data_IF_432172846628
#
_entry.id   IF_432172846628
#
_cell.length_a   1.000
_cell.length_b   1.000
_cell.length_c   1.000
_cell.angle_alpha   90.00
_cell.angle_beta   90.00
_cell.angle_gamma   90.00
#
_symmetry.space_group_name_H-M   'P 1'
#
loop_
_entity.id
_entity.type
_entity.pdbx_description
1 polymer ?
#
# COMPACT_ATOMS: atom_id res chain seq x y z
N UNK A 1 16.37 22.58 10.30
CA UNK A 1 15.19 21.19 9.57
C UNK A 1 14.50 21.04 10.40
N UNK A 2 13.03 21.65 9.86
CA UNK A 2 12.19 21.03 11.07
C UNK A 2 11.57 19.52 10.57
N UNK A 3 10.95 19.03 11.51
CA UNK A 3 10.65 17.95 11.93
C UNK A 3 9.29 17.72 11.59
N UNK A 4 8.58 17.14 10.71
CA UNK A 4 7.33 16.70 10.23
C UNK A 4 6.69 15.75 11.08
N UNK A 5 5.79 16.10 12.02
CA UNK A 5 5.45 15.38 12.99
C UNK A 5 3.77 14.91 13.03
N UNK A 6 3.31 15.00 11.52
CA UNK A 6 1.90 15.07 11.10
C UNK A 6 1.59 13.26 10.36
N UNK A 7 0.11 12.98 10.65
CA UNK A 7 0.27 11.70 10.25
C UNK A 7 0.11 11.43 8.46
N UNK A 8 -0.47 12.68 8.07
CA UNK A 8 0.25 13.21 6.63
C UNK A 8 -0.25 14.91 6.14
N UNK A 9 0.64 15.13 5.65
CA UNK A 9 1.96 14.73 4.70
C UNK A 9 3.59 13.97 5.87
N UNK A 10 3.91 12.75 5.17
CA UNK A 10 4.81 12.66 6.54
C UNK A 10 6.50 13.00 5.81
N UNK A 11 7.45 12.68 6.50
CA UNK A 11 8.86 12.81 5.84
C UNK A 11 9.06 11.79 5.19
N UNK A 12 9.49 11.82 4.48
CA UNK A 12 10.35 10.51 3.85
C UNK A 12 11.72 10.57 4.01
N UNK A 13 12.16 9.94 4.75
CA UNK A 13 13.66 9.32 4.92
C UNK A 13 13.96 9.10 3.40
N UNK A 14 15.56 9.85 3.46
CA UNK A 14 16.91 10.17 2.21
C UNK A 14 16.65 8.67 1.33
N UNK A 15 16.65 7.78 2.30
CA UNK A 15 17.14 5.98 1.88
C UNK A 15 15.92 6.09 0.85
N UNK A 16 14.89 6.58 1.46
CA UNK A 16 13.21 6.17 0.65
C UNK A 16 13.49 6.65 -0.56
N UNK A 17 13.64 8.04 -0.35
CA UNK A 17 13.64 8.87 -1.62
C UNK A 17 14.28 8.49 -2.46
N UNK A 18 15.82 7.59 -2.43
CA UNK A 18 16.71 7.38 -2.99
C UNK A 18 16.27 5.91 -3.79
N UNK A 19 15.49 4.85 -2.82
CA UNK A 19 15.24 3.94 -3.83
C UNK A 19 14.11 4.13 -5.07
N UNK A 20 13.18 5.27 -4.56
CA UNK A 20 11.68 5.86 -5.80
C UNK A 20 13.18 6.35 -6.95
N UNK A 21 13.78 6.75 -6.90
CA UNK A 21 14.61 7.82 -8.06
C UNK A 21 15.67 6.19 -8.98
N UNK A 22 15.75 4.93 -8.56
CA UNK A 22 16.40 4.28 -9.52
C UNK A 22 15.52 3.66 -10.95
N UNK A 23 15.77 3.14 -11.82
CA UNK A 23 15.16 3.34 -12.95
C UNK A 23 14.30 1.45 -12.61
N UNK A 24 13.23 1.34 -13.06
CA UNK A 24 12.93 0.48 -12.92
C UNK A 24 12.43 -0.51 -14.15
N UNK A 25 12.82 -1.94 -14.32
CA UNK A 25 11.72 -2.57 -14.78
C UNK A 25 10.86 -2.30 -15.53
N UNK A 26 10.12 -2.61 -16.73
CA UNK A 26 8.75 -2.59 -17.91
C UNK A 26 8.00 -3.73 -16.52
N UNK A 27 7.26 -3.14 -15.80
CA UNK A 27 6.32 -3.71 -14.92
C UNK A 27 5.26 -4.70 -15.82
N UNK A 28 5.02 -4.11 -17.01
CA UNK A 28 3.69 -5.23 -17.64
C UNK A 28 4.59 -5.82 -18.56
N UNK A 29 5.63 -6.11 -18.87
CA UNK A 29 6.34 -7.02 -19.49
C UNK A 29 7.47 -7.84 -18.90
N UNK A 30 8.12 -7.15 -18.12
CA UNK A 30 9.55 -7.82 -17.50
C UNK A 30 9.30 -9.35 -16.55
N UNK A 31 9.31 -10.07 -16.16
CA UNK A 31 9.02 -11.11 -15.51
C UNK A 31 10.08 -11.16 -14.08
N UNK A 32 10.93 -10.51 -14.38
CA UNK A 32 11.42 -10.02 -13.21
C UNK A 32 10.64 -9.30 -11.96
N UNK A 33 9.94 -8.28 -12.99
CA UNK A 33 8.82 -7.34 -11.78
C UNK A 33 7.91 -8.00 -11.01
N UNK A 34 8.11 -9.03 -11.71
CA UNK A 34 6.34 -10.12 -11.03
C UNK A 34 6.86 -11.02 -10.08
N UNK A 35 8.35 -11.28 -10.14
CA UNK A 35 9.26 -11.99 -8.75
C UNK A 35 8.93 -11.20 -7.59
N UNK A 36 9.54 -9.72 -8.26
CA UNK A 36 9.98 -9.05 -7.60
C UNK A 36 8.60 -8.27 -6.58
N UNK A 37 7.67 -7.79 -7.33
CA UNK A 37 6.01 -7.95 -7.24
C UNK A 37 5.91 -9.02 -5.75
N UNK A 38 5.72 -9.66 -6.26
CA UNK A 38 5.60 -10.98 -5.24
C UNK A 38 5.79 -11.28 -4.13
N UNK A 39 7.07 -11.21 -4.52
CA UNK A 39 8.18 -11.33 -3.05
C UNK A 39 7.62 -10.03 -1.92
N UNK A 40 7.80 -8.78 -2.67
CA UNK A 40 6.61 -7.69 -2.11
C UNK A 40 6.07 -7.87 -0.97
N UNK A 41 4.86 -8.28 -1.71
CA UNK A 41 3.37 -8.53 -1.01
C UNK A 41 3.63 -9.65 -0.21
N UNK A 42 4.37 -10.83 -0.40
CA UNK A 42 4.75 -11.96 0.99
C UNK A 42 5.48 -11.67 1.90
N UNK A 43 6.25 -10.16 2.02
CA UNK A 43 7.26 -9.82 2.86
C UNK A 43 5.79 -8.85 3.59
N UNK A 44 4.88 -8.26 2.81
CA UNK A 44 3.79 -7.54 3.90
C UNK A 44 3.18 -8.32 4.96
N UNK A 45 2.71 -9.43 3.93
CA UNK A 45 1.35 -10.12 4.29
C UNK A 45 2.16 -10.79 5.78
N UNK A 46 3.49 -11.39 5.51
CA UNK A 46 4.30 -11.37 6.57
C UNK A 46 5.14 -10.84 8.09
N UNK A 47 4.76 -9.51 7.44
CA UNK A 47 4.92 -8.32 8.36
C UNK A 47 3.39 -8.75 9.43
N UNK A 48 2.33 -8.47 8.64
CA UNK A 48 0.80 -8.76 9.06
C UNK A 48 0.63 -9.74 9.94
N UNK A 49 1.48 -10.38 9.61
CA UNK A 49 0.96 -12.02 10.67
C UNK A 49 -0.04 -12.83 9.73
N UNK A 50 -0.92 -12.84 8.41
CA UNK A 50 -1.52 -13.33 7.80
C UNK A 50 -1.00 -14.36 6.50
N UNK A 51 -2.04 -14.86 6.61
CA UNK A 51 -1.96 -16.05 5.28
C UNK A 51 -2.72 -15.89 3.87
N UNK A 52 -3.31 -14.43 4.01
CA UNK A 52 -4.37 -13.78 3.04
C UNK A 52 -3.13 -13.03 2.09
N UNK A 53 -3.90 -13.26 0.64
CA UNK A 53 -3.13 -12.31 0.04
C UNK A 53 -2.48 -11.06 0.04
N UNK A 54 -1.63 -10.02 -0.03
CA UNK A 54 -1.89 -9.00 0.43
C UNK A 54 -1.56 -8.45 -1.45
N UNK A 55 -2.40 -7.05 -1.93
CA UNK A 55 -2.09 -6.95 -2.40
C UNK A 55 -2.01 -4.82 -2.67
N UNK A 56 -1.19 -4.24 -3.59
CA UNK A 56 -0.52 -2.98 -3.32
C UNK A 56 -1.11 -2.12 -4.59
N UNK A 57 -2.13 -1.59 -3.96
CA UNK A 57 -2.89 -0.46 -4.64
C UNK A 57 -2.31 0.62 -5.54
N UNK A 58 -2.08 1.50 -6.46
CA UNK A 58 -1.29 2.18 -7.30
C UNK A 58 -3.05 3.33 -6.65
N UNK A 59 -2.23 3.89 -5.85
CA UNK A 59 -2.71 5.71 -5.22
C UNK A 59 -2.96 5.90 -4.03
N UNK A 60 -3.75 6.84 -3.68
CA UNK A 60 -3.39 7.15 -1.92
C UNK A 60 -4.11 5.78 -1.09
N UNK A 61 -3.73 6.23 0.59
CA UNK A 61 -4.70 5.55 1.39
C UNK A 61 -6.25 5.49 1.69
N UNK A 62 -6.50 6.48 0.54
CA UNK A 62 -8.37 6.51 0.91
C UNK A 62 -8.59 5.79 0.02
N UNK A 63 -8.04 5.05 -1.49
CA UNK A 63 -8.65 3.92 -2.28
C UNK A 63 -8.61 3.27 -1.43
N UNK A 64 -7.83 2.50 -0.61
CA UNK A 64 -7.65 1.44 0.26
C UNK A 64 -9.05 1.03 1.67
N UNK A 65 -9.19 2.27 1.83
CA UNK A 65 -10.12 2.57 2.84
C UNK A 65 -11.58 2.01 1.48
N UNK A 66 -11.92 2.73 0.89
CA UNK A 66 -12.77 3.17 -0.24
C UNK A 66 -13.18 1.49 -0.58
N UNK A 67 -11.90 0.42 -0.98
CA UNK A 67 -11.79 -0.76 -1.39
C UNK A 67 -12.30 -1.55 -0.33
N UNK A 68 -11.63 -1.31 0.61
CA UNK A 68 -12.41 -1.87 2.00
C UNK A 68 -13.80 -2.16 2.49
N UNK A 69 -14.53 -0.71 2.45
CA UNK A 69 -15.90 -0.42 2.40
C UNK A 69 -16.79 -1.16 1.23
N UNK A 70 -16.42 -0.88 -0.18
CA UNK A 70 -17.18 -1.59 -0.89
C UNK A 70 -16.82 -3.04 -0.65
N UNK A 71 -16.02 -3.85 -0.54
CA UNK A 71 -16.24 -4.94 -0.12
C UNK A 71 -16.69 -5.63 0.73
N UNK A 72 -16.89 -5.10 1.96
CA UNK A 72 -17.24 -5.52 3.27
C UNK A 72 -18.49 -5.36 3.85
N UNK A 73 -19.22 -4.23 2.92
CA UNK A 73 -20.79 -3.79 3.25
C UNK A 73 -21.68 -4.39 1.77
N UNK A 74 -22.69 -4.19 1.75
CA UNK A 74 -23.58 -4.40 1.06
C UNK A 74 -24.94 -3.28 1.53
N UNK A 75 -25.76 -3.00 0.33
CA UNK A 75 -26.84 -2.06 0.13
C UNK A 75 -27.96 -2.32 1.51
N UNK A 76 -28.02 -1.43 2.78
CA UNK A 76 -28.75 -2.04 3.48
C UNK A 76 -28.05 -2.09 5.01
N UNK A 77 -26.78 -2.30 4.45
CA UNK A 77 -25.79 -2.50 5.99
C UNK A 77 -25.84 -1.39 7.20
N UNK A 78 -25.86 -1.89 8.25
CA UNK A 78 -25.76 -0.46 8.78
C UNK A 78 -24.23 -0.48 9.73
N UNK A 79 -23.42 0.77 9.37
CA UNK A 79 -22.35 1.43 9.53
C UNK A 79 -21.94 2.11 10.69
N UNK A 80 -21.23 1.46 12.24
CA UNK A 80 -20.79 2.95 12.50
C UNK A 80 -19.72 3.87 11.75
N UNK A 81 -19.66 5.41 11.97
CA UNK A 81 -18.62 6.25 12.03
C UNK A 81 -18.48 7.00 13.49
N UNK A 82 -17.09 6.89 13.65
CA UNK A 82 -16.72 7.21 14.89
C UNK A 82 -16.55 8.50 14.23
N UNK A 83 -17.21 9.71 15.16
CA UNK A 83 -16.28 11.29 14.41
C UNK A 83 -15.46 11.92 15.10
#
# INVERSE_FOLDING_TARGET
MYKIMTPGPTQVPETVRRARSFACTNPDLDEEFYDFYKETCELISSLLGTKNETLILDGEGILGLEAACASLTEPGDKVLVID
#
